data_IF_578018716546
#
_entry.id   IF_578018716546
#
_cell.length_a   1.000
_cell.length_b   1.000
_cell.length_c   1.000
_cell.angle_alpha   90.00
_cell.angle_beta   90.00
_cell.angle_gamma   90.00
#
_symmetry.space_group_name_H-M   'P 1'
#
loop_
_entity.id
_entity.type
_entity.pdbx_description
1 polymer ?
#
# COMPACT_ATOMS: atom_id res chain seq x y z
N UNK A 1 5.91 -5.33 -20.42
CA UNK A 1 5.38 -6.01 -18.85
C UNK A 1 4.00 -5.60 -18.94
N UNK A 2 3.12 -6.33 -19.62
CA UNK A 2 1.83 -6.33 -18.61
C UNK A 2 1.41 -6.91 -17.51
N UNK A 3 1.15 -5.92 -16.28
CA UNK A 3 0.89 -6.17 -14.62
C UNK A 3 -0.69 -6.37 -14.79
N UNK A 4 -1.05 -7.00 -14.03
CA UNK A 4 -2.40 -7.36 -13.83
C UNK A 4 -2.72 -6.84 -12.54
N UNK A 5 -2.31 -6.24 -11.54
CA UNK A 5 -2.33 -5.21 -9.88
C UNK A 5 -1.27 -3.97 -10.44
N UNK A 6 -1.18 -3.82 -11.07
CA UNK A 6 0.35 -2.49 -10.89
C UNK A 6 0.59 -1.51 -9.93
N UNK A 7 -0.60 -1.49 -9.03
CA UNK A 7 -0.43 -0.90 -7.75
C UNK A 7 -1.22 -1.72 -6.93
N UNK A 8 -1.01 -1.54 -5.55
CA UNK A 8 -1.97 -2.39 -4.66
C UNK A 8 -1.90 -1.10 -3.61
N UNK A 9 -3.14 -1.78 -2.81
CA UNK A 9 -3.21 -0.46 -1.57
C UNK A 9 -2.78 -1.50 -0.24
N UNK A 10 -2.05 -0.81 0.50
CA UNK A 10 -0.92 -0.83 1.82
C UNK A 10 -2.27 -0.84 3.01
N UNK A 11 -2.36 -1.79 3.80
CA UNK A 11 -3.09 -1.63 5.05
C UNK A 11 -4.10 -2.13 4.90
N UNK A 12 -5.17 -2.60 3.94
CA UNK A 12 -6.25 -3.10 3.59
C UNK A 12 -6.47 -4.64 4.17
N UNK A 13 -5.77 -5.11 3.73
CA UNK A 13 -5.52 -6.95 3.70
C UNK A 13 -5.40 -7.50 5.14
N UNK A 14 -6.42 -8.59 5.51
CA UNK A 14 -5.54 -8.91 7.05
C UNK A 14 -4.07 -9.80 6.89
N UNK A 15 -3.87 -9.08 8.56
CA UNK A 15 -2.28 -9.18 8.24
C UNK A 15 -1.70 -7.97 8.30
N UNK A 16 -2.18 -7.00 7.92
CA UNK A 16 -1.65 -5.60 7.66
C UNK A 16 -1.98 -4.53 8.16
N UNK A 17 -2.80 -5.06 9.58
CA UNK A 17 -3.58 -3.98 10.44
C UNK A 17 -2.03 -3.47 11.55
N UNK A 18 -2.52 -2.36 11.46
CA UNK A 18 -1.30 -1.78 13.00
C UNK A 18 -1.63 -1.77 14.18
N UNK A 19 -3.10 -2.35 14.37
CA UNK A 19 -3.63 -2.57 15.60
C UNK A 19 -3.99 -4.47 15.51
N UNK A 20 -3.86 -4.84 16.88
CA UNK A 20 -3.74 -6.48 17.61
C UNK A 20 -5.17 -6.66 16.97
N UNK A 21 -5.46 -7.87 15.92
CA UNK A 21 -6.71 -8.14 15.36
C UNK A 21 -6.67 -9.03 16.88
N UNK A 22 -8.46 -8.85 17.32
CA UNK A 22 -9.35 -9.75 18.32
C UNK A 22 -9.22 -11.07 17.77
N UNK A 23 -9.14 -12.35 18.46
CA UNK A 23 -9.48 -13.35 17.52
C UNK A 23 -11.27 -13.87 17.33
N UNK A 24 -11.93 -12.80 17.44
CA UNK A 24 -13.02 -13.38 16.84
C UNK A 24 -14.15 -12.03 16.06
N UNK A 25 -13.23 -10.86 15.75
CA UNK A 25 -13.51 -9.97 15.47
C UNK A 25 -13.65 -9.70 13.80
N UNK A 26 -14.50 -9.31 13.22
CA UNK A 26 -14.41 -8.72 11.78
C UNK A 26 -13.76 -7.97 11.81
N UNK A 27 -12.73 -8.30 10.46
CA UNK A 27 -11.36 -7.12 9.86
C UNK A 27 -11.92 -5.79 9.57
N UNK A 28 -12.91 -5.98 9.34
CA UNK A 28 -13.54 -4.37 8.98
C UNK A 28 -13.84 -3.45 10.32
N UNK A 29 -13.99 -4.05 11.52
CA UNK A 29 -14.20 -3.46 12.60
C UNK A 29 -12.43 -2.80 12.60
N UNK A 30 -11.39 -3.58 12.69
CA UNK A 30 -9.91 -2.99 13.23
C UNK A 30 -9.50 -2.10 11.75
N UNK A 31 -10.52 -2.05 10.55
CA UNK A 31 -10.20 -0.90 9.03
C UNK A 31 -10.81 0.35 9.89
N UNK A 32 -11.58 0.57 10.82
CA UNK A 32 -12.87 1.61 10.91
C UNK A 32 -12.03 1.96 12.32
N UNK A 33 -11.80 1.29 13.08
CA UNK A 33 -10.99 1.63 14.10
C UNK A 33 -9.34 2.41 14.02
N UNK A 34 -8.71 1.65 12.70
CA UNK A 34 -7.18 2.49 12.27
C UNK A 34 -7.78 3.60 11.39
N UNK A 35 -9.07 3.68 10.91
CA UNK A 35 -9.07 4.54 9.99
C UNK A 35 -9.22 6.36 10.69
N UNK A 36 -9.89 5.71 12.40
CA UNK A 36 -10.39 7.50 12.98
C UNK A 36 -8.65 7.39 14.34
N UNK A 37 -8.02 6.63 14.48
CA UNK A 37 -6.94 6.76 15.24
C UNK A 37 -5.32 6.96 14.09
N UNK A 38 -5.63 6.82 13.46
CA UNK A 38 -4.17 7.17 11.91
C UNK A 38 -4.71 7.37 10.36
N UNK A 39 -5.40 7.82 9.85
CA UNK A 39 -6.08 7.70 8.61
C UNK A 39 -4.77 7.93 7.79
N UNK A 40 -3.52 8.31 8.04
CA UNK A 40 -2.69 8.83 7.14
C UNK A 40 -2.28 7.42 6.61
N UNK A 41 -2.47 6.15 7.32
CA UNK A 41 -1.88 4.86 6.83
C UNK A 41 -2.10 4.51 5.81
N UNK A 42 -3.36 5.20 5.45
CA UNK A 42 -4.25 4.53 4.15
C UNK A 42 -3.89 5.40 2.85
N UNK A 43 -3.38 6.36 2.80
CA UNK A 43 -2.53 6.66 2.14
C UNK A 43 -1.14 6.40 0.84
N UNK A 44 -0.77 4.71 1.76
CA UNK A 44 0.12 4.23 1.17
C UNK A 44 -0.42 3.25 0.13
N UNK A 45 0.35 3.17 -0.81
CA UNK A 45 0.11 2.06 -1.86
C UNK A 45 1.51 1.63 -2.37
N UNK A 46 1.45 0.27 -2.88
CA UNK A 46 2.46 -0.34 -3.17
C UNK A 46 2.69 -0.95 -4.97
N UNK A 47 3.62 0.30 -5.77
CA UNK A 47 3.95 -0.62 -7.14
C UNK A 47 4.33 -1.59 -7.15
N UNK A 48 3.71 -2.54 -7.94
CA UNK A 48 4.10 -3.71 -8.00
C UNK A 48 4.62 -4.28 -9.36
N UNK A 49 5.62 -5.36 -8.85
CA UNK A 49 6.11 -5.99 -10.18
C UNK A 49 7.48 -5.33 -10.80
N UNK A 50 7.65 -4.03 -10.03
CA UNK A 50 9.12 -3.04 -10.45
C UNK A 50 10.41 -4.15 -10.49
N UNK A 51 10.82 -5.22 -9.54
CA UNK A 51 11.83 -5.34 -9.63
C UNK A 51 12.52 -6.20 -11.32
N UNK A 52 11.20 -6.59 -12.31
CA UNK A 52 11.75 -7.30 -13.66
C UNK A 52 12.31 -5.69 -14.55
N UNK A 53 11.79 -4.65 -14.51
CA UNK A 53 11.71 -3.59 -15.22
C UNK A 53 13.32 -2.77 -14.17
N UNK A 54 13.28 -2.33 -12.96
CA UNK A 54 14.38 -2.44 -12.20
C UNK A 54 15.81 -3.00 -12.59
N UNK A 55 15.77 -4.26 -12.68
CA UNK A 55 17.00 -5.22 -13.19
C UNK A 55 17.34 -4.30 -14.34
N UNK A 56 16.45 -4.02 -15.11
CA UNK A 56 17.27 -3.57 -16.62
C UNK A 56 17.86 -2.24 -17.05
N UNK A 57 17.85 -1.06 -15.24
CA UNK A 57 18.62 0.30 -15.83
C UNK A 57 19.78 -0.05 -14.97
N UNK A 58 20.77 0.12 -16.10
CA UNK A 58 22.07 0.38 -15.74
C UNK A 58 22.60 1.24 -14.57
N UNK A 59 21.84 2.24 -14.04
CA UNK A 59 21.71 3.82 -13.65
C UNK A 59 21.34 3.43 -12.55
N UNK A 60 21.67 4.42 -11.07
CA UNK A 60 20.89 4.34 -9.94
C UNK A 60 19.79 5.48 -10.22
N UNK A 61 19.25 6.03 -11.09
CA UNK A 61 17.90 6.75 -11.22
C UNK A 61 17.11 5.50 -12.09
N UNK A 62 15.92 5.59 -11.50
CA UNK A 62 14.53 5.39 -12.33
C UNK A 62 13.38 6.23 -12.66
N UNK A 63 12.46 5.95 -13.43
CA UNK A 63 11.43 7.27 -13.40
C UNK A 63 10.63 5.75 -13.69
N UNK A 64 9.33 5.99 -12.54
CA UNK A 64 8.18 5.34 -12.46
C UNK A 64 6.86 5.61 -12.76
N UNK A 65 6.37 5.72 -14.65
CA UNK A 65 5.53 6.64 -14.66
C UNK A 65 3.74 5.89 -14.53
N UNK A 66 3.43 5.96 -13.12
CA UNK A 66 1.66 5.64 -13.12
C UNK A 66 0.62 6.35 -13.92
N UNK A 67 0.20 5.04 -14.84
CA UNK A 67 -1.06 5.90 -15.91
C UNK A 67 -2.29 5.86 -15.49
N UNK A 68 -3.23 6.74 -14.77
CA UNK A 68 -4.15 6.80 -14.74
C UNK A 68 -5.28 6.94 -16.05
N UNK A 69 -6.06 6.22 -15.29
CA UNK A 69 -7.34 6.61 -16.69
C UNK A 69 -8.43 7.20 -16.69
N UNK A 70 -8.42 8.08 -15.53
CA UNK A 70 -9.30 9.05 -15.29
C UNK A 70 -8.80 10.36 -14.44
N UNK A 71 -9.20 11.26 -14.90
CA UNK A 71 -8.50 12.80 -14.63
C UNK A 71 -9.35 12.96 -13.20
N UNK A 72 -8.64 13.61 -12.24
CA UNK A 72 -8.90 13.95 -10.75
C UNK A 72 -9.89 15.64 -11.11
N UNK A 73 -11.02 16.06 -9.94
CA UNK A 73 -11.01 17.49 -10.01
C UNK A 73 -10.12 18.39 -10.28
N UNK A 74 -10.66 19.70 -11.32
CA UNK A 74 -9.12 20.35 -11.64
C UNK A 74 -8.37 21.15 -10.15
N UNK A 75 -9.20 21.23 -8.85
CA UNK A 75 -8.34 21.34 -8.06
C UNK A 75 -7.44 20.35 -7.43
N UNK A 76 -7.60 19.79 -7.58
CA UNK A 76 -6.47 18.21 -6.88
C UNK A 76 -5.35 18.45 -8.08
N UNK A 77 -5.47 18.72 -9.11
CA UNK A 77 -4.52 18.77 -10.30
C UNK A 77 -3.58 20.12 -9.82
N UNK A 78 -3.98 20.92 -9.97
CA UNK A 78 -3.03 22.25 -9.61
C UNK A 78 -2.58 22.12 -7.62
N UNK A 79 -2.68 21.09 -6.60
CA UNK A 79 -2.56 21.24 -5.56
C UNK A 79 -1.13 19.78 -5.82
N UNK A 80 -0.89 18.87 -6.80
CA UNK A 80 0.05 17.61 -6.65
C UNK A 80 1.10 18.07 -7.07
N UNK A 81 2.15 18.21 -6.15
CA UNK A 81 3.71 18.07 -6.89
C UNK A 81 4.33 17.20 -6.18
N UNK A 82 5.44 17.50 -6.07
CA UNK A 82 6.70 16.59 -5.65
C UNK A 82 6.84 16.00 -3.60
N UNK A 83 6.09 16.80 -3.43
CA UNK A 83 6.26 17.08 -1.70
C UNK A 83 4.88 16.30 -1.42
N UNK A 84 3.91 15.46 -2.02
CA UNK A 84 2.80 14.62 -2.03
C UNK A 84 3.22 13.03 -1.82
N UNK A 85 4.51 12.87 -2.31
CA UNK A 85 5.04 12.03 -2.37
C UNK A 85 6.28 11.52 -2.09
N UNK A 86 6.12 11.08 -1.14
CA UNK A 86 7.38 10.40 -0.34
C UNK A 86 7.28 8.93 -0.18
N UNK A 87 8.74 8.36 -0.19
CA UNK A 87 9.12 6.71 -0.26
C UNK A 87 8.97 6.68 1.29
N UNK A 88 8.54 5.48 1.43
CA UNK A 88 8.37 4.97 3.44
C UNK A 88 8.68 3.78 3.11
N UNK A 89 9.56 3.14 3.91
CA UNK A 89 9.70 1.75 4.36
C UNK A 89 8.65 1.86 5.60
N UNK A 90 7.79 0.80 5.11
CA UNK A 90 7.36 -0.10 6.70
C UNK A 90 7.99 -1.45 6.88
N UNK A 91 8.56 -1.55 7.93
CA UNK A 91 8.49 -2.95 8.56
C UNK A 91 7.04 -3.79 8.27
N UNK A 92 6.62 -3.71 7.57
CA UNK A 92 5.77 -4.78 7.33
C UNK A 92 6.03 -6.28 7.69
N UNK A 93 5.03 -7.09 8.69
CA UNK A 93 5.50 -8.25 9.68
C UNK A 93 5.59 -9.28 8.33
N UNK A 94 6.61 -10.17 8.76
CA UNK A 94 6.77 -11.60 8.22
C UNK A 94 5.63 -12.03 8.42
N UNK A 95 5.18 -12.63 6.73
CA UNK A 95 4.09 -13.70 6.85
C UNK A 95 3.98 -14.18 8.08
N UNK A 96 2.48 -14.59 8.76
CA UNK A 96 2.39 -14.82 10.14
C UNK A 96 1.76 -16.23 9.35
N UNK A 97 2.44 -17.46 9.77
CA UNK A 97 2.37 -19.16 9.56
C UNK A 97 1.64 -19.02 9.97
N UNK A 98 0.35 -19.68 8.73
CA UNK A 98 -1.10 -20.20 9.05
C UNK A 98 -0.94 -21.55 10.26
N UNK A 99 -0.76 -21.25 11.55
CA UNK A 99 -0.21 -22.41 12.37
C UNK A 99 -0.65 -22.17 13.78
N UNK A 100 -2.23 -22.64 14.30
CA UNK A 100 -2.25 -23.55 15.14
C UNK A 100 -3.31 -23.24 16.15
N UNK A 101 -4.71 -23.66 15.94
CA UNK A 101 -5.45 -24.01 16.70
C UNK A 101 -5.51 -24.73 17.80
N UNK A 102 -4.96 -23.93 19.22
CA UNK A 102 -5.04 -24.91 20.37
C UNK A 102 -6.73 -25.62 20.86
N UNK A 103 -6.72 -26.71 20.40
CA UNK A 103 -7.68 -27.46 21.46
C UNK A 103 -8.65 -26.91 22.39
#
# INVERSE_FOLDING_TARGET
MNLQHPVAHEGLEPGQGLLPLAWNVFHGHNLLHEFFACPERFYFFTPTGLSAGLQKVQSNVAEIVILLNRLPPDWLIHQTDAAQFSLFLYAGDQPVSPHHHPD
#
